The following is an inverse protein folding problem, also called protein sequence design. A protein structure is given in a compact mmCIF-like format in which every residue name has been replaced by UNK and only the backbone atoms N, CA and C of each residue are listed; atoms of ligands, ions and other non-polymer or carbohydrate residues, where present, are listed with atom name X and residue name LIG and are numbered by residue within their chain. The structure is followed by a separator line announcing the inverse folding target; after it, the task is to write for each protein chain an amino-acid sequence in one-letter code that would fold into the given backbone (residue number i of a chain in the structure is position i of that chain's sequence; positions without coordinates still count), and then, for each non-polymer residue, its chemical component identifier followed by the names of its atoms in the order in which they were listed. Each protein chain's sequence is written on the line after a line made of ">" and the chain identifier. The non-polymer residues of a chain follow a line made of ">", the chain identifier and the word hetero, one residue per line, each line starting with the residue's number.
data_IF_308772061324
#
_entry.id   IF_308772061324
#
_cell.length_a   1.000
_cell.length_b   1.000
_cell.length_c   1.000
_cell.angle_alpha   90.00
_cell.angle_beta   90.00
_cell.angle_gamma   90.00
#
_symmetry.space_group_name_H-M   'P 1'
#
loop_
_entity.id
_entity.type
_entity.pdbx_description
1 polymer ?
#
# COMPACT_ATOMS: atom_id res chain seq x y z
N UNK A 1 19.32 2.38 15.35
CA UNK A 1 20.81 1.47 14.58
C UNK A 1 20.63 1.19 13.75
N UNK A 2 20.03 -0.44 13.47
CA UNK A 2 20.39 -1.40 12.75
C UNK A 2 19.56 -1.03 11.15
N UNK A 3 19.09 0.42 11.05
CA UNK A 3 18.92 0.88 9.26
C UNK A 3 20.01 1.71 9.05
N UNK A 4 20.30 1.98 9.99
CA UNK A 4 21.63 3.32 9.86
C UNK A 4 22.58 2.50 9.10
N UNK A 5 23.14 1.24 10.06
CA UNK A 5 24.24 0.24 9.51
C UNK A 5 24.29 -0.28 8.39
N UNK A 6 22.69 -0.71 7.87
CA UNK A 6 22.63 -1.72 6.63
C UNK A 6 22.17 -0.34 5.30
N UNK A 7 21.95 1.09 5.67
CA UNK A 7 21.35 1.73 4.55
C UNK A 7 20.03 1.18 4.26
N UNK A 8 19.21 1.22 5.24
CA UNK A 8 17.97 0.52 4.75
C UNK A 8 17.10 0.61 3.90
N UNK A 9 16.06 -0.15 3.98
CA UNK A 9 14.96 0.47 3.56
C UNK A 9 13.52 0.00 3.79
N UNK A 10 12.66 1.34 4.40
CA UNK A 10 11.41 0.90 4.97
C UNK A 10 10.28 1.35 3.83
N UNK A 11 9.49 -0.24 3.85
CA UNK A 11 8.19 0.18 3.22
C UNK A 11 7.24 -0.38 4.18
N UNK A 12 6.26 0.66 3.95
CA UNK A 12 4.82 1.11 5.10
C UNK A 12 3.77 0.87 4.20
N UNK A 13 2.49 0.21 4.79
CA UNK A 13 1.00 0.06 4.08
C UNK A 13 0.37 0.96 4.40
N UNK A 14 -0.26 1.43 3.70
CA UNK A 14 -1.36 2.22 4.08
C UNK A 14 -2.69 1.63 2.95
N UNK A 15 -3.45 2.61 2.68
CA UNK A 15 -4.70 2.28 2.06
C UNK A 15 -5.18 3.27 0.72
N UNK A 16 -5.50 2.90 -0.17
CA UNK A 16 -6.64 3.78 -1.42
C UNK A 16 -7.94 4.07 -0.46
N UNK A 17 -8.30 3.62 0.57
CA UNK A 17 -9.36 4.40 1.02
C UNK A 17 -9.14 5.51 1.59
N UNK A 18 -7.99 5.75 2.21
CA UNK A 18 -7.53 7.35 2.63
C UNK A 18 -7.33 7.73 1.63
N UNK A 19 -6.47 7.64 0.13
CA UNK A 19 -6.81 8.30 -0.28
C UNK A 19 -7.91 8.95 -1.40
N UNK A 20 -8.91 8.20 -1.43
CA UNK A 20 -10.19 8.51 -2.09
C UNK A 20 -11.38 8.75 -1.35
N UNK A 21 -11.21 9.25 0.23
CA UNK A 21 -12.53 9.23 0.66
C UNK A 21 -12.99 7.72 0.76
N UNK A 22 -12.68 6.67 1.21
CA UNK A 22 -14.18 5.76 1.19
C UNK A 22 -15.32 5.85 2.39
N UNK A 23 -16.81 5.64 1.63
CA UNK A 23 -17.76 5.58 2.77
C UNK A 23 -17.88 4.91 3.91
N UNK A 24 -17.39 5.08 5.27
CA UNK A 24 -17.80 4.66 6.09
C UNK A 24 -16.92 4.14 6.90
N UNK A 25 -15.31 4.56 6.46
CA UNK A 25 -13.83 4.47 6.92
C UNK A 25 -12.92 5.37 7.77
N UNK A 26 -13.48 6.35 8.16
CA UNK A 26 -13.51 7.81 8.77
C UNK A 26 -11.85 6.89 9.66
N UNK A 27 -12.18 6.11 10.63
CA UNK A 27 -11.29 5.67 11.56
C UNK A 27 -10.04 4.69 10.76
N UNK A 28 -10.28 4.07 9.76
CA UNK A 28 -9.61 3.17 8.97
C UNK A 28 -8.34 4.67 8.18
N UNK A 29 -9.10 4.88 7.54
CA UNK A 29 -8.99 6.62 6.69
C UNK A 29 -7.72 7.17 7.50
N UNK A 30 -8.20 7.53 8.37
CA UNK A 30 -6.92 8.34 9.56
C UNK A 30 -5.66 7.90 9.97
N UNK A 31 -5.90 6.79 10.40
CA UNK A 31 -4.99 5.61 10.31
C UNK A 31 -3.78 5.26 9.27
N UNK A 32 -4.68 4.93 8.14
CA UNK A 32 -3.81 4.96 6.87
C UNK A 32 -2.96 6.11 6.30
N UNK A 33 -3.66 7.27 6.29
CA UNK A 33 -3.11 8.35 6.34
C UNK A 33 -2.15 9.20 7.18
N UNK A 34 -2.48 8.41 8.36
CA UNK A 34 -1.34 8.86 9.61
C UNK A 34 -0.25 8.51 9.09
N UNK A 35 -0.02 6.84 8.65
CA UNK A 35 1.08 6.56 8.23
C UNK A 35 1.80 7.02 7.48
N UNK A 36 1.26 7.36 5.93
CA UNK A 36 1.50 8.02 4.70
C UNK A 36 2.32 9.39 5.18
N UNK A 37 1.84 10.14 6.16
CA UNK A 37 2.44 11.04 7.17
C UNK A 37 3.55 11.19 7.71
N UNK A 38 3.66 9.88 8.67
CA UNK A 38 4.81 9.31 9.45
C UNK A 38 6.01 8.94 8.53
N UNK A 39 5.15 8.32 7.60
CA UNK A 39 6.66 8.02 6.60
C UNK A 39 7.15 9.00 4.84
N UNK A 40 6.12 10.35 5.02
CA UNK A 40 6.90 10.94 4.74
C UNK A 40 8.00 11.87 5.26
N UNK A 41 7.77 12.05 6.87
CA UNK A 41 8.52 12.77 7.61
C UNK A 41 9.90 11.86 7.68
N UNK A 42 9.57 10.56 8.42
CA UNK A 42 10.75 9.76 8.27
C UNK A 42 11.57 9.35 6.99
N UNK A 43 11.18 9.68 5.59
CA UNK A 43 11.76 9.83 4.21
C UNK A 43 12.75 11.17 4.32
N UNK A 44 12.18 12.14 5.01
CA UNK A 44 13.13 13.60 5.40
C UNK A 44 14.50 13.54 6.49
N UNK A 45 13.56 12.81 7.47
CA UNK A 45 14.81 12.60 8.62
C UNK A 45 15.86 11.78 8.18
N UNK A 46 14.97 10.38 8.12
CA UNK A 46 16.15 9.35 7.56
C UNK A 46 17.04 9.48 6.07
N UNK A 47 17.01 10.52 5.59
CA UNK A 47 17.52 10.51 4.14
C UNK A 47 18.75 10.52 4.30
N UNK A 48 19.65 11.60 5.39
CA UNK A 48 20.75 11.73 5.27
C UNK A 48 21.69 10.77 5.92
N UNK A 49 20.95 9.61 6.40
CA UNK A 49 21.92 8.33 6.85
C UNK A 49 21.45 7.45 5.51
N UNK A 50 21.11 7.53 4.17
CA UNK A 50 20.47 6.95 3.34
C UNK A 50 19.95 5.57 3.16
N UNK A 51 18.61 6.45 4.16
CA UNK A 51 17.29 5.46 4.59
C UNK A 51 16.32 5.89 4.02
N UNK A 52 15.67 4.66 2.99
CA UNK A 52 14.73 5.62 2.25
C UNK A 52 13.56 4.47 2.26
N UNK A 53 12.12 5.38 2.57
CA UNK A 53 11.15 5.11 3.07
C UNK A 53 9.86 5.19 1.81
N UNK A 54 8.98 4.38 2.16
CA UNK A 54 8.24 4.71 0.79
C UNK A 54 6.67 3.73 1.40
N UNK A 55 5.66 4.18 0.26
CA UNK A 55 4.30 4.09 1.48
C UNK A 55 3.92 2.85 -0.41
N UNK A 56 3.44 1.67 0.32
CA UNK A 56 2.52 1.10 -0.97
C UNK A 56 0.85 0.88 -0.41
N UNK A 57 0.03 1.20 -1.20
CA UNK A 57 -0.84 0.79 -0.71
C UNK A 57 -1.91 -0.37 -1.65
N UNK A 58 -1.96 -1.48 -1.53
CA UNK A 58 -2.57 -2.50 -2.37
C UNK A 58 -3.89 -2.61 -2.30
N UNK A 59 -4.25 -3.09 -3.46
CA UNK A 59 -5.35 -3.67 -3.21
C UNK A 59 -5.61 -5.18 -3.66
N UNK A 60 -5.39 -6.31 -2.61
CA UNK A 60 -5.25 -7.60 -2.84
C UNK A 60 -6.21 -8.60 -2.23
N UNK A 61 -6.32 -9.53 -2.96
CA UNK A 61 -7.47 -10.95 -2.62
C UNK A 61 -6.51 -10.85 -1.22
N UNK A 62 -7.53 -11.57 -0.27
CA UNK A 62 -7.13 -11.48 1.31
C UNK A 62 -8.10 -12.93 1.71
N UNK A 63 -7.92 -13.86 2.46
CA UNK A 63 -8.48 -14.58 2.88
C UNK A 63 -10.02 -13.98 3.68
N UNK A 64 -9.67 -12.38 3.96
CA UNK A 64 -10.80 -12.44 4.37
C UNK A 64 -12.03 -11.82 3.49
N UNK A 65 -11.73 -11.43 2.65
CA UNK A 65 -12.52 -11.24 1.39
C UNK A 65 -12.78 -12.32 0.58
N UNK A 66 -12.27 -12.82 0.52
CA UNK A 66 -13.05 -14.83 0.00
C UNK A 66 -13.91 -15.63 1.05
N UNK A 67 -13.88 -14.94 2.64
CA UNK A 67 -14.56 -15.36 3.12
C UNK A 67 -16.30 -14.80 3.35
N UNK A 68 -15.83 -13.18 3.07
CA UNK A 68 -16.86 -12.57 2.33
C UNK A 68 -17.64 -12.87 1.41
N UNK A 69 -16.73 -12.84 0.90
CA UNK A 69 -17.58 -13.49 -1.00
C UNK A 69 -18.67 -14.95 -0.84
N UNK A 70 -17.95 -15.98 0.39
CA UNK A 70 -18.40 -17.11 0.52
C UNK A 70 -19.78 -16.92 1.12
N UNK A 71 -20.17 -16.02 2.39
CA UNK A 71 -20.60 -15.99 3.21
C UNK A 71 -22.09 -14.87 2.83
N UNK A 72 -21.62 -13.77 1.79
CA UNK A 72 -22.27 -12.86 1.52
C UNK A 72 -22.41 -12.65 0.16
N UNK A 73 -22.30 -13.47 -1.01
CA UNK A 73 -22.27 -13.10 -2.33
C UNK A 73 -23.14 -12.48 -2.90
N UNK A 74 -24.30 -11.99 -2.67
CA UNK A 74 -24.99 -10.75 -2.94
C UNK A 74 -24.70 -9.73 -2.55
N UNK A 75 -24.04 -9.49 -1.25
CA UNK A 75 -23.54 -7.84 -0.46
C UNK A 75 -22.05 -8.02 -0.95
N UNK A 76 -21.28 -8.63 -1.36
CA UNK A 76 -20.37 -8.48 -2.44
C UNK A 76 -19.89 -8.43 -3.15
N UNK A 77 -21.41 -9.13 -4.12
CA UNK A 77 -21.46 -8.13 -5.81
C UNK A 77 -21.52 -6.68 -5.75
N UNK A 78 -22.34 -6.51 -4.72
CA UNK A 78 -22.88 -5.05 -4.98
C UNK A 78 -22.02 -4.12 -4.22
N UNK A 79 -21.18 -4.21 -3.64
CA UNK A 79 -20.20 -3.52 -2.69
C UNK A 79 -19.17 -3.21 -3.15
N UNK A 80 -18.51 -4.57 -3.71
CA UNK A 80 -17.08 -4.91 -4.04
C UNK A 80 -17.02 -4.50 -5.27
N UNK A 81 -16.12 -3.46 -5.92
CA UNK A 81 -16.06 -3.27 -7.28
C UNK A 81 -14.38 -3.93 -7.51
N UNK A 82 -14.28 -4.60 -8.83
CA UNK A 82 -13.29 -4.87 -9.50
C UNK A 82 -12.29 -3.71 -10.12
N UNK A 83 -10.97 -3.52 -10.11
CA UNK A 83 -10.33 -2.83 -10.66
C UNK A 83 -9.82 -3.16 -12.60
N UNK A 84 -9.82 -1.86 -12.98
CA UNK A 84 -9.55 -2.39 -14.80
C UNK A 84 -9.10 -3.57 -15.00
N UNK A 85 -8.10 -3.83 -14.11
CA UNK A 85 -7.52 -5.66 -14.55
C UNK A 85 -8.16 -6.54 -14.26
N UNK A 86 -9.54 -6.49 -13.72
CA UNK A 86 -10.62 -7.53 -13.57
C UNK A 86 -10.12 -8.56 -12.43
N UNK A 87 -8.95 -7.96 -11.40
CA UNK A 87 -9.16 -9.28 -9.76
C UNK A 87 -8.39 -7.84 -9.28
N UNK A 88 -8.73 -8.97 -7.78
CA UNK A 88 -7.39 -8.00 -6.86
C UNK A 88 -6.04 -8.94 -7.01
N UNK A 89 -5.36 -7.98 -6.64
CA UNK A 89 -3.59 -8.78 -6.87
C UNK A 89 -3.48 -9.40 -5.76
N UNK A 90 -2.99 -10.97 -6.65
CA UNK A 90 -2.30 -11.87 -5.57
C UNK A 90 -1.16 -11.09 -4.75
N UNK A 91 -1.10 -11.23 -3.65
CA UNK A 91 -0.81 -10.65 -2.40
C UNK A 91 0.56 -10.97 -2.38
N UNK A 92 0.96 -12.06 -3.02
CA UNK A 92 2.28 -13.02 -3.29
C UNK A 92 3.01 -11.97 -4.11
N UNK A 93 2.96 -12.46 -5.29
CA UNK A 93 3.15 -12.52 -7.04
C UNK A 93 2.93 -11.11 -7.41
N UNK A 94 2.09 -10.26 -6.44
CA UNK A 94 1.65 -8.57 -7.43
C UNK A 94 1.80 -7.58 -6.22
N UNK A 95 1.73 -8.25 -5.05
CA UNK A 95 2.21 -7.38 -4.46
C UNK A 95 3.79 -7.26 -3.45
N UNK A 96 3.81 -8.87 -3.01
CA UNK A 96 5.46 -9.01 -2.37
C UNK A 96 6.49 -8.58 -3.20
N UNK A 97 6.26 -9.26 -4.58
CA UNK A 97 7.56 -9.23 -5.07
C UNK A 97 7.71 -7.58 -5.74
N UNK A 98 6.95 -6.76 -5.59
CA UNK A 98 7.17 -5.27 -5.94
C UNK A 98 7.61 -4.92 -4.71
N UNK A 99 6.93 -5.29 -2.98
CA UNK A 99 7.68 -4.55 -1.86
C UNK A 99 8.97 -5.05 -1.99
N UNK A 100 9.68 -6.33 -2.61
CA UNK A 100 11.24 -6.84 -2.54
C UNK A 100 11.87 -5.79 -3.88
N UNK A 101 11.10 -6.10 -4.52
CA UNK A 101 11.78 -5.14 -5.44
C UNK A 101 12.22 -3.61 -5.35
N UNK A 102 11.40 -2.85 -4.26
CA UNK A 102 11.58 -1.20 -3.49
C UNK A 102 12.51 -1.55 -2.94
N UNK A 103 12.62 -2.58 -1.97
CA UNK A 103 13.55 -2.62 -1.23
C UNK A 103 15.42 -3.27 -2.03
N UNK A 104 15.50 -3.17 -3.11
CA UNK A 104 16.76 -3.50 -4.48
C UNK A 104 17.39 -2.33 -4.29
N UNK A 105 18.39 -1.86 -4.58
CA UNK A 105 19.63 -1.03 -4.77
C UNK A 105 19.55 -0.26 -5.68
N UNK A 106 18.52 -0.83 -6.99
CA UNK A 106 17.90 0.04 -8.28
C UNK A 106 16.61 1.35 -7.41
N UNK A 107 16.19 0.75 -6.63
CA UNK A 107 15.18 1.87 -6.21
C UNK A 107 15.35 2.67 -4.42
N UNK A 108 16.88 2.24 -4.86
CA UNK A 108 17.20 3.23 -3.59
C UNK A 108 17.13 4.96 -3.51
N UNK A 109 17.15 5.58 -4.26
CA UNK A 109 17.08 6.95 -4.68
C UNK A 109 15.41 6.96 -4.80
N UNK A 110 14.66 6.69 -4.62
CA UNK A 110 13.19 6.77 -4.45
C UNK A 110 12.81 6.61 -2.59
N UNK A 111 12.32 7.69 -2.01
CA UNK A 111 11.82 7.93 -0.80
C UNK A 111 10.92 8.82 -1.05
N UNK A 112 9.77 9.02 0.04
CA UNK A 112 9.04 9.64 0.44
C UNK A 112 7.71 9.07 -0.48
N UNK A 113 7.77 8.38 -1.32
CA UNK A 113 6.72 7.90 -2.49
C UNK A 113 5.21 6.98 -2.03
N UNK A 114 4.16 6.94 -2.29
CA UNK A 114 2.88 6.62 -2.42
C UNK A 114 2.67 5.82 -3.46
N UNK A 115 3.07 4.15 -3.66
CA UNK A 115 2.89 3.55 -4.61
C UNK A 115 1.70 3.03 -4.50
N UNK A 116 0.61 3.04 -5.42
CA UNK A 116 -0.66 2.06 -5.82
C UNK A 116 -0.77 1.24 -6.33
N UNK A 117 -1.19 -0.23 -5.86
CA UNK A 117 -1.07 -1.37 -6.76
C UNK A 117 -2.33 -2.07 -6.54
N UNK A 118 -2.84 -1.18 -7.43
CA UNK A 118 -4.53 -1.31 -7.15
C UNK A 118 -5.14 -1.60 -8.78
N UNK A 119 -4.43 -2.32 -9.57
CA UNK A 119 -5.12 -3.18 -10.81
C UNK A 119 -5.53 -1.72 -11.77
N UNK A 120 -5.18 -0.36 -11.35
CA UNK A 120 -5.85 1.13 -11.78
C UNK A 120 -7.53 1.53 -11.72
N UNK A 121 -7.55 0.97 -10.46
CA UNK A 121 -9.02 1.42 -9.51
C UNK A 121 -8.71 2.98 -9.26
N UNK A 122 -7.23 3.22 -8.83
CA UNK A 122 -6.76 4.47 -7.87
C UNK A 122 -6.20 5.09 -8.84
N UNK A 123 -6.57 5.58 -10.11
CA UNK A 123 -5.80 6.73 -11.22
C UNK A 123 -5.99 7.85 -10.46
N UNK A 124 -4.53 8.80 -10.17
CA UNK A 124 -4.01 9.91 -9.99
C UNK A 124 -3.05 10.55 -11.51
N UNK A 125 -4.08 11.85 -11.77
CA UNK A 125 -2.93 12.39 -12.40
C UNK A 125 -1.52 13.04 -12.24
#
# INVERSE_FOLDING_TARGET
>A
PYLKESHGSVINFASGAGLFGNYGQCAYAAAKEGIRGLSRVAATEWGPDDINVNVVCPLAWTAKLEQFQQAYPEAFKANVKMPPMGHYGNAELEIGRVCVQLAMPDFKFMSGETLTREGGMGQRP
#
